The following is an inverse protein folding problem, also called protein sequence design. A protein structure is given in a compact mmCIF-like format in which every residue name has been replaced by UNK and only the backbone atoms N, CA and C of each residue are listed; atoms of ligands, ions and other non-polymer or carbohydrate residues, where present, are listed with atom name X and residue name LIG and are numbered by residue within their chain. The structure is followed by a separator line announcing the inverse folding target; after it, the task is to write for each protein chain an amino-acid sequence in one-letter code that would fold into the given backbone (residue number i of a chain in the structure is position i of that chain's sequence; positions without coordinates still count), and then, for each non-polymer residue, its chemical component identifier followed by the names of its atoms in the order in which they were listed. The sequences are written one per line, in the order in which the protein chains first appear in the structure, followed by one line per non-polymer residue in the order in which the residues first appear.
data_IF_375922947028
#
_entry.id   IF_375922947028
#
_cell.length_a   1.000
_cell.length_b   1.000
_cell.length_c   1.000
_cell.angle_alpha   90.00
_cell.angle_beta   90.00
_cell.angle_gamma   90.00
#
_symmetry.space_group_name_H-M   'P 1'
#
loop_
_entity.id
_entity.type
_entity.pdbx_description
1 polymer ?
#
# COMPACT_ATOMS: atom_id res chain seq x y z
N UNK A 1 13.52 -18.29 -18.09
CA UNK A 1 13.84 -16.89 -16.79
C UNK A 1 13.07 -16.94 -15.73
N UNK A 2 13.25 -17.65 -14.78
CA UNK A 2 12.75 -18.02 -13.45
C UNK A 2 13.23 -17.30 -12.97
N UNK A 3 14.16 -16.88 -12.57
CA UNK A 3 14.85 -15.75 -11.60
C UNK A 3 14.57 -14.30 -11.42
N UNK A 4 14.02 -13.95 -12.82
CA UNK A 4 12.93 -12.55 -12.93
C UNK A 4 11.88 -12.08 -12.38
N UNK A 5 10.87 -13.38 -12.36
CA UNK A 5 10.01 -13.06 -11.90
C UNK A 5 10.07 -13.56 -10.01
N UNK A 6 10.58 -14.37 -9.76
CA UNK A 6 10.84 -14.49 -8.51
C UNK A 6 11.64 -13.54 -7.80
N UNK A 7 12.41 -12.34 -8.33
CA UNK A 7 13.10 -11.38 -7.54
C UNK A 7 12.02 -10.29 -7.53
N UNK A 8 11.31 -10.05 -8.51
CA UNK A 8 10.62 -9.00 -8.55
C UNK A 8 9.20 -9.07 -7.20
N UNK A 9 8.68 -10.48 -7.25
CA UNK A 9 7.79 -10.96 -6.15
C UNK A 9 8.42 -10.95 -4.82
N UNK A 10 10.04 -10.78 -4.61
CA UNK A 10 10.70 -10.87 -3.57
C UNK A 10 10.34 -9.58 -3.07
N UNK A 11 10.83 -9.01 -4.00
CA UNK A 11 10.54 -7.02 -3.74
C UNK A 11 9.75 -6.66 -3.42
N UNK A 12 8.67 -7.02 -4.21
CA UNK A 12 7.02 -6.74 -3.74
C UNK A 12 6.62 -6.81 -2.19
N UNK A 13 6.86 -8.25 -1.56
CA UNK A 13 6.72 -8.91 -1.08
C UNK A 13 7.13 -8.21 0.18
N UNK A 14 8.99 -7.80 -0.07
CA UNK A 14 9.84 -6.77 1.07
C UNK A 14 8.87 -5.70 0.75
N UNK A 15 8.10 -5.35 0.27
CA UNK A 15 7.58 -3.66 0.35
C UNK A 15 6.57 -3.86 1.02
N UNK A 16 5.62 -4.74 0.99
CA UNK A 16 4.35 -5.13 2.00
C UNK A 16 4.80 -5.39 3.25
N UNK A 17 5.75 -6.10 3.57
CA UNK A 17 6.96 -6.69 5.07
C UNK A 17 6.91 -6.02 5.98
N UNK A 18 5.95 -4.77 6.18
CA UNK A 18 5.75 -3.77 7.38
C UNK A 18 4.55 -3.52 7.87
N UNK A 19 4.50 -4.12 9.47
CA UNK A 19 2.68 -3.79 9.60
C UNK A 19 2.17 -2.53 9.27
N UNK A 20 2.63 -1.46 9.73
CA UNK A 20 1.84 0.12 9.26
C UNK A 20 1.23 0.02 7.20
N UNK A 21 2.78 -0.90 6.98
CA UNK A 21 2.16 -1.47 5.06
C UNK A 21 0.92 -1.85 4.87
N UNK A 22 0.77 -2.86 5.69
CA UNK A 22 0.01 -3.72 5.36
C UNK A 22 -1.84 -3.19 5.85
N UNK A 23 -1.49 -2.63 7.16
CA UNK A 23 -2.92 -1.47 7.69
C UNK A 23 -3.21 -0.30 6.39
N UNK A 24 -2.41 -0.17 6.18
CA UNK A 24 -2.61 1.25 4.98
C UNK A 24 -3.35 0.25 3.68
N UNK A 25 -2.46 -0.62 3.38
CA UNK A 25 -3.48 -1.36 2.31
C UNK A 25 -4.43 -2.26 2.29
N UNK A 26 -4.75 -2.88 3.66
CA UNK A 26 -5.77 -3.14 3.71
C UNK A 26 -7.24 -2.13 4.12
N UNK A 27 -6.60 -1.18 4.42
CA UNK A 27 -7.49 -0.28 4.58
C UNK A 27 -8.00 0.87 3.51
N UNK A 28 -6.89 0.19 2.49
CA UNK A 28 -7.43 0.96 1.35
C UNK A 28 -8.17 -0.21 0.16
N UNK A 29 -8.16 -1.02 0.71
CA UNK A 29 -8.84 -2.32 -0.01
C UNK A 29 -10.58 -2.19 0.15
N UNK A 30 -10.63 -2.24 1.91
CA UNK A 30 -12.00 -1.52 2.11
C UNK A 30 -12.83 0.15 1.93
N UNK A 31 -11.92 0.85 1.65
CA UNK A 31 -12.26 2.48 1.30
C UNK A 31 -11.53 2.69 0.43
N UNK A 32 -11.56 3.53 -0.97
CA UNK A 32 -10.54 4.30 -1.76
C UNK A 32 -10.54 5.78 -0.82
N UNK A 33 -9.48 6.34 -1.31
CA UNK A 33 -9.34 8.06 -0.49
C UNK A 33 -8.73 7.89 0.86
N UNK A 34 -9.21 7.06 1.96
CA UNK A 34 -9.50 6.97 3.46
C UNK A 34 -8.27 7.08 4.32
N UNK A 35 -7.28 7.56 3.50
CA UNK A 35 -5.95 7.04 4.27
C UNK A 35 -5.56 7.89 5.61
N UNK A 36 -5.97 9.02 5.60
CA UNK A 36 -5.90 9.92 6.77
C UNK A 36 -6.25 9.04 8.12
N UNK A 37 -7.67 8.99 8.50
CA UNK A 37 -8.34 8.46 8.84
C UNK A 37 -8.16 6.76 9.21
N UNK A 38 -7.44 6.43 8.32
CA UNK A 38 -7.18 4.71 8.57
C UNK A 38 -5.63 4.50 9.17
N UNK A 39 -5.12 6.01 9.05
CA UNK A 39 -3.37 5.66 9.70
C UNK A 39 -3.52 6.37 10.99
N UNK A 40 -4.01 7.48 11.23
CA UNK A 40 -4.69 7.99 12.68
C UNK A 40 -5.07 7.02 13.93
N UNK A 41 -6.01 5.82 13.54
CA UNK A 41 -5.83 4.58 14.44
C UNK A 41 -4.61 3.60 14.23
N UNK A 42 -3.03 4.13 13.61
CA UNK A 42 -2.26 3.55 14.01
C UNK A 42 -1.11 4.36 14.67
N UNK A 43 -1.53 5.39 15.41
CA UNK A 43 -0.68 6.51 15.45
C UNK A 43 0.88 6.95 15.69
N UNK A 44 0.81 6.78 14.36
CA UNK A 44 1.92 7.32 13.13
C UNK A 44 2.13 8.67 13.04
N UNK A 45 3.20 9.59 13.07
CA UNK A 45 3.19 10.78 12.35
C UNK A 45 2.83 10.97 11.13
N UNK A 46 2.15 11.75 10.60
CA UNK A 46 2.08 11.92 9.04
C UNK A 46 3.37 12.04 7.82
N UNK A 47 4.18 12.28 8.31
CA UNK A 47 5.49 12.22 7.67
C UNK A 47 5.97 10.47 7.55
N UNK A 48 5.80 9.75 8.24
CA UNK A 48 6.10 8.17 8.25
C UNK A 48 4.94 7.64 7.23
N UNK A 49 3.61 8.45 7.75
CA UNK A 49 2.29 7.53 6.53
C UNK A 49 3.12 7.77 5.15
N UNK A 50 3.34 9.06 4.73
CA UNK A 50 3.41 9.67 3.88
C UNK A 50 5.01 8.75 2.93
N UNK A 51 5.81 8.25 3.86
CA UNK A 51 6.67 7.75 3.49
C UNK A 51 6.47 6.39 3.01
N UNK A 52 5.48 5.99 4.31
CA UNK A 52 5.07 4.02 3.67
C UNK A 52 4.55 4.07 2.50
N UNK A 53 3.43 5.15 2.13
CA UNK A 53 2.44 5.63 0.91
C UNK A 53 3.84 5.91 -0.62
N UNK A 54 4.78 6.51 -0.53
CA UNK A 54 5.72 6.20 -1.25
C UNK A 54 6.14 4.82 -1.37
N UNK A 55 6.92 4.14 -0.48
CA UNK A 55 7.37 2.63 -0.62
C UNK A 55 6.40 1.88 -1.34
N UNK A 56 5.10 1.97 -0.68
CA UNK A 56 3.89 1.17 -1.52
C UNK A 56 3.67 1.40 -2.81
N UNK A 57 4.17 2.88 -3.09
CA UNK A 57 3.79 3.70 -4.66
C UNK A 57 4.67 3.17 -5.60
N UNK A 58 5.94 3.40 -5.65
CA UNK A 58 7.25 2.91 -5.89
C UNK A 58 6.68 1.45 -5.96
N UNK A 59 6.53 0.13 -5.09
CA UNK A 59 6.47 -1.43 -5.34
C UNK A 59 5.53 -1.43 -6.17
N UNK A 60 4.55 -0.48 -6.68
CA UNK A 60 3.67 -0.48 -7.86
C UNK A 60 2.11 -1.11 -6.64
N UNK A 61 2.39 -1.45 -5.96
CA UNK A 61 1.02 -1.97 -4.88
C UNK A 61 0.07 -1.07 -4.96
N UNK A 62 0.20 0.43 -5.22
CA UNK A 62 -0.75 1.20 -5.10
C UNK A 62 -0.57 2.66 -5.98
N UNK A 63 -2.09 3.32 -6.43
CA UNK A 63 -1.38 4.61 -7.40
C UNK A 63 -2.15 5.48 -6.42
N UNK A 64 -1.65 6.84 -6.78
CA UNK A 64 -2.27 7.90 -6.64
C UNK A 64 -2.65 9.23 -7.44
N UNK A 65 -3.80 9.40 -7.12
CA UNK A 65 -5.17 10.26 -7.84
C UNK A 65 -5.00 11.48 -7.26
N UNK A 66 -5.02 12.87 -7.83
CA UNK A 66 -5.13 14.04 -6.99
C UNK A 66 -6.51 14.43 -7.09
N UNK A 67 -7.36 14.57 -6.29
CA UNK A 67 -9.00 15.13 -6.42
C UNK A 67 -8.94 16.17 -5.31
N UNK A 68 -8.79 17.21 -6.31
CA UNK A 68 -8.76 18.92 -6.19
C UNK A 68 -7.73 19.05 -5.15
N UNK A 69 -7.61 19.18 -3.74
CA UNK A 69 -6.47 19.24 -2.53
C UNK A 69 -6.18 18.01 -1.46
N UNK A 70 -6.61 17.26 -2.15
CA UNK A 70 -6.29 15.90 -1.52
C UNK A 70 -5.63 15.03 -2.59
N UNK A 71 -5.30 14.18 -1.83
CA UNK A 71 -4.40 12.83 -3.13
C UNK A 71 -5.20 11.65 -2.27
N UNK A 72 -5.90 10.82 -3.66
CA UNK A 72 -6.63 9.36 -2.93
C UNK A 72 -5.47 8.44 -3.12
N UNK A 73 -5.41 7.32 -2.91
CA UNK A 73 -4.85 6.36 -2.89
C UNK A 73 -5.38 5.11 -3.42
N UNK A 74 -5.66 3.97 -4.10
CA UNK A 74 -6.20 3.04 -4.58
C UNK A 74 -5.01 1.87 -4.07
N UNK A 75 -5.18 0.85 -4.18
CA UNK A 75 -4.53 -0.46 -4.35
C UNK A 75 -4.68 -0.90 -5.83
N UNK A 76 -4.30 -1.19 -6.60
CA UNK A 76 -3.42 -1.52 -7.64
C UNK A 76 -3.27 -3.07 -8.48
N UNK A 77 -2.11 -3.24 -7.58
CA UNK A 77 -1.66 -5.05 -7.64
C UNK A 77 -2.66 -5.86 -7.33
N UNK A 78 -3.44 -6.62 -8.22
CA UNK A 78 -3.75 -7.81 -8.08
C UNK A 78 -3.49 -9.20 -7.35
N UNK A 79 -2.05 -9.26 -6.99
CA UNK A 79 -1.54 -10.70 -6.53
C UNK A 79 -2.12 -9.77 -4.86
N UNK A 80 -1.33 -8.71 -4.57
CA UNK A 80 -1.67 -7.98 -2.89
C UNK A 80 -2.91 -8.16 -2.93
N UNK A 81 -4.10 -7.74 -3.44
CA UNK A 81 -5.44 -7.59 -3.20
C UNK A 81 -5.27 -9.45 -2.90
N UNK A 82 -5.08 -10.40 -3.60
CA UNK A 82 -5.06 -11.86 -3.85
C UNK A 82 -4.43 -12.45 -2.01
N UNK A 83 -3.10 -12.16 -1.67
CA UNK A 83 -2.81 -12.46 -0.66
C UNK A 83 -3.44 -11.57 0.69
N UNK A 84 -4.36 -10.51 0.84
CA UNK A 84 -4.33 -10.02 2.06
C UNK A 84 -6.00 -10.04 1.68
N UNK A 85 -6.64 -10.96 1.04
CA UNK A 85 -7.68 -11.10 1.05
C UNK A 85 -8.21 -12.66 1.75
N UNK A 86 -6.88 -13.39 1.91
CA UNK A 86 -6.93 -14.75 2.70
C UNK A 86 -7.21 -14.26 4.18
N UNK A 87 -8.80 -14.99 4.29
CA UNK A 87 -9.19 -14.95 5.65
C UNK A 87 -8.44 -16.57 6.46
#
# INVERSE_FOLDING_TARGET
MIAGQTEKRAELLKALGHPARLAIVRGLLGSECNVNKMVNGLGLPQSTVSQHLNVLKAAGVIKGERRGVKVCYRVVDQFVKKVLEIK
#
